data_IF_431121937448
#
_entry.id   IF_431121937448
#
_cell.length_a   1.000
_cell.length_b   1.000
_cell.length_c   1.000
_cell.angle_alpha   90.00
_cell.angle_beta   90.00
_cell.angle_gamma   90.00
#
_symmetry.space_group_name_H-M   'P 1'
#
loop_
_entity.id
_entity.type
_entity.pdbx_description
1 polymer ?
#
# COMPACT_ATOMS: atom_id res chain seq x y z
N UNK A 1 42.36 -12.38 30.09
CA UNK A 1 43.50 -10.87 30.59
C UNK A 1 43.64 -11.07 31.72
N UNK A 2 44.28 -10.12 31.97
CA UNK A 2 44.37 -9.94 33.19
C UNK A 2 43.06 -8.61 34.00
N UNK A 3 42.92 -8.58 35.74
CA UNK A 3 41.99 -7.88 35.89
C UNK A 3 42.61 -6.22 35.61
N UNK A 4 43.80 -6.11 35.62
CA UNK A 4 44.55 -4.55 35.51
C UNK A 4 44.21 -4.50 33.95
N UNK A 5 44.54 -5.35 32.96
CA UNK A 5 45.10 -5.77 31.51
C UNK A 5 42.80 -5.12 30.93
N UNK A 6 41.64 -5.72 31.51
CA UNK A 6 40.55 -5.46 31.29
C UNK A 6 40.55 -3.75 31.51
N UNK A 7 40.68 -3.01 32.89
CA UNK A 7 40.22 -2.25 33.30
C UNK A 7 41.07 -0.73 32.09
N UNK A 8 42.39 -1.37 32.15
CA UNK A 8 43.16 -0.31 31.20
C UNK A 8 41.96 0.00 29.51
N UNK A 9 41.82 -1.81 28.78
CA UNK A 9 41.26 -1.31 28.13
C UNK A 9 39.60 -0.52 27.43
N UNK A 10 38.67 -0.39 29.29
CA UNK A 10 37.75 -0.20 29.32
C UNK A 10 37.69 1.49 29.32
N UNK A 11 39.51 2.02 30.19
CA UNK A 11 39.72 3.35 30.41
C UNK A 11 39.88 4.15 28.69
N UNK A 12 40.45 3.26 27.97
CA UNK A 12 40.51 3.89 26.36
C UNK A 12 39.70 3.63 25.68
N UNK A 13 38.54 2.78 26.00
CA UNK A 13 37.24 3.40 25.59
C UNK A 13 36.72 4.83 26.22
N UNK A 14 36.71 4.61 27.39
CA UNK A 14 36.27 6.35 27.88
C UNK A 14 37.17 7.15 27.11
N UNK A 15 38.28 7.27 26.69
CA UNK A 15 39.17 8.05 26.39
C UNK A 15 38.70 8.67 24.29
N UNK A 16 38.56 7.32 23.74
CA UNK A 16 37.65 7.32 22.48
C UNK A 16 36.44 8.25 22.68
N UNK A 17 35.54 8.01 23.66
CA UNK A 17 34.47 9.09 23.90
C UNK A 17 34.83 10.43 24.20
N UNK A 18 35.64 10.40 24.63
CA UNK A 18 36.10 12.00 25.46
C UNK A 18 37.32 12.91 24.15
N UNK A 19 37.89 12.09 23.45
CA UNK A 19 38.81 12.71 22.52
C UNK A 19 37.78 12.54 21.00
N UNK A 20 37.74 11.47 20.61
CA UNK A 20 36.63 11.18 19.13
C UNK A 20 35.30 11.58 19.11
N UNK A 21 34.57 10.99 19.77
CA UNK A 21 33.27 11.54 19.79
C UNK A 21 32.65 12.72 20.00
N UNK A 22 33.65 13.03 21.10
CA UNK A 22 33.22 14.54 21.98
C UNK A 22 34.30 15.69 21.11
N UNK A 23 35.07 14.50 20.13
CA UNK A 23 35.75 16.26 19.72
C UNK A 23 36.73 17.03 20.44
N UNK A 24 37.16 16.42 21.56
CA UNK A 24 38.82 17.16 22.38
C UNK A 24 39.81 16.56 21.71
N UNK A 25 40.52 17.70 21.85
CA UNK A 25 41.97 17.76 22.11
C UNK A 25 42.64 15.88 22.86
N UNK A 26 43.21 15.28 21.96
CA UNK A 26 44.06 13.99 22.23
C UNK A 26 44.97 14.03 23.20
N UNK A 27 45.88 15.26 23.00
CA UNK A 27 47.23 15.65 23.47
C UNK A 27 46.82 15.79 25.81
N UNK A 28 45.96 16.66 25.37
CA UNK A 28 45.08 16.59 27.14
C UNK A 28 44.01 16.31 27.65
N UNK A 29 43.86 15.26 26.85
CA UNK A 29 42.34 14.54 27.28
C UNK A 29 42.17 14.46 28.62
N UNK A 30 43.14 13.98 29.88
CA UNK A 30 43.59 13.99 31.06
C UNK A 30 43.36 15.40 31.76
N UNK A 31 43.23 16.51 31.61
CA UNK A 31 43.41 17.40 31.92
C UNK A 31 42.26 18.42 31.74
N UNK A 32 41.23 18.06 30.14
CA UNK A 32 40.17 18.74 29.77
C UNK A 32 39.46 18.62 31.16
N UNK A 33 38.56 19.46 31.11
CA UNK A 33 36.99 19.61 32.37
C UNK A 33 36.42 18.79 32.13
N UNK A 34 36.24 17.87 30.83
CA UNK A 34 35.27 16.40 31.06
C UNK A 34 35.86 15.17 31.99
N UNK A 35 37.18 15.20 31.25
CA UNK A 35 37.85 14.33 32.53
C UNK A 35 37.95 14.14 33.77
N UNK A 36 38.62 15.71 34.17
CA UNK A 36 38.62 16.31 35.33
C UNK A 36 37.46 15.91 35.99
N UNK A 37 36.34 16.56 35.64
CA UNK A 37 34.53 16.33 36.07
C UNK A 37 34.41 14.88 36.23
N UNK A 38 34.63 13.93 35.48
CA UNK A 38 34.10 12.33 35.58
C UNK A 38 34.97 11.73 36.85
N UNK A 39 36.70 11.67 36.60
CA UNK A 39 37.24 11.87 37.74
C UNK A 39 37.11 12.39 39.24
N UNK A 40 36.83 13.42 39.16
CA UNK A 40 36.33 13.76 40.35
C UNK A 40 35.35 12.81 41.26
N UNK A 41 34.36 12.48 40.31
CA UNK A 41 32.69 11.83 40.43
C UNK A 41 33.26 10.34 40.62
N UNK A 42 34.46 10.10 40.72
CA UNK A 42 34.81 8.56 40.51
C UNK A 42 34.83 7.81 39.51
N UNK A 43 34.46 8.36 38.10
CA UNK A 43 34.11 7.95 36.83
C UNK A 43 35.79 7.53 35.76
N UNK A 44 36.22 6.42 36.12
CA UNK A 44 37.50 6.51 35.61
C UNK A 44 37.24 5.27 34.09
N UNK A 45 36.23 4.81 34.21
CA UNK A 45 36.41 3.52 32.52
C UNK A 45 34.70 4.11 32.09
N UNK A 46 34.74 3.61 30.88
CA UNK A 46 33.55 3.82 30.26
C UNK A 46 32.34 2.97 30.56
N UNK A 47 32.62 2.07 31.09
CA UNK A 47 31.36 1.05 32.12
C UNK A 47 31.15 1.77 33.25
N UNK A 48 31.95 3.02 33.99
CA UNK A 48 31.28 3.16 35.44
C UNK A 48 30.55 4.63 34.46
N UNK A 49 31.33 5.23 33.23
CA UNK A 49 30.19 6.49 32.37
C UNK A 49 28.68 5.58 32.19
N UNK A 50 28.57 4.78 31.60
CA UNK A 50 26.98 4.01 31.29
C UNK A 50 26.15 3.21 32.47
N UNK A 51 27.26 3.57 33.69
CA UNK A 51 26.08 3.66 35.19
C UNK A 51 25.93 4.78 35.31
N UNK A 52 26.04 6.00 34.76
CA UNK A 52 25.48 7.42 35.02
C UNK A 52 24.41 7.88 34.47
N UNK A 53 23.28 8.05 35.20
CA UNK A 53 22.06 9.03 34.80
C UNK A 53 22.15 10.29 34.97
N UNK A 54 21.32 10.87 33.64
CA UNK A 54 20.43 12.02 33.57
C UNK A 54 21.48 13.26 34.94
N UNK A 55 20.60 12.69 35.75
CA UNK A 55 20.70 13.48 37.16
C UNK A 55 22.57 13.93 37.49
N UNK A 56 22.94 12.82 37.28
CA UNK A 56 24.54 12.70 37.68
C UNK A 56 25.25 13.53 36.97
N UNK A 57 25.24 13.34 35.40
CA UNK A 57 25.80 14.17 34.03
C UNK A 57 25.68 15.52 34.74
N UNK A 58 24.14 15.66 34.92
CA UNK A 58 23.86 17.41 35.38
C UNK A 58 24.51 17.95 36.27
N UNK A 59 24.78 17.10 37.55
CA UNK A 59 25.67 17.22 38.70
C UNK A 59 27.51 17.11 38.48
N UNK A 60 27.48 16.93 37.75
CA UNK A 60 29.08 17.16 36.97
C UNK A 60 29.50 18.48 37.77
N UNK A 61 31.01 18.54 38.88
CA UNK A 61 31.44 19.49 38.96
C UNK A 61 33.19 19.38 38.34
N UNK A 62 33.94 20.46 38.02
CA UNK A 62 35.20 20.23 37.72
C UNK A 62 35.79 20.67 38.64
N UNK A 63 36.90 19.90 39.72
CA UNK A 63 37.17 20.63 40.63
C UNK A 63 38.36 21.96 40.35
N UNK A 64 38.90 22.58 41.81
CA UNK A 64 39.73 23.40 41.15
C UNK A 64 40.70 23.19 40.47
N UNK A 65 40.71 23.71 39.85
CA UNK A 65 42.31 22.86 38.81
C UNK A 65 43.60 24.45 38.61
N UNK A 66 44.85 24.49 39.68
CA UNK A 66 44.85 26.11 39.65
C UNK A 66 44.77 26.98 40.02
N UNK A 67 44.59 27.68 39.42
CA UNK A 67 43.95 28.91 39.83
C UNK A 67 42.28 29.38 39.50
N UNK A 68 41.98 28.46 38.86
CA UNK A 68 40.07 28.11 38.34
C UNK A 68 39.41 26.91 39.45
N UNK A 69 38.47 28.71 40.45
CA UNK A 69 37.96 27.88 41.23
C UNK A 69 36.50 26.59 40.84
N UNK A 70 36.53 25.73 41.80
CA UNK A 70 35.12 24.63 41.10
C UNK A 70 34.26 25.59 40.60
N UNK A 71 33.73 25.09 39.58
CA UNK A 71 32.60 24.85 38.71
C UNK A 71 31.89 23.86 38.06
N UNK A 72 30.05 24.17 37.50
CA UNK A 72 29.95 23.05 37.32
C UNK A 72 30.60 23.09 35.65
N UNK A 73 30.49 21.41 35.00
CA UNK A 73 30.51 21.55 33.57
C UNK A 73 30.20 22.11 32.81
N UNK A 74 30.31 22.29 31.57
CA UNK A 74 29.89 23.55 30.76
C UNK A 74 28.60 22.69 30.26
N UNK A 75 27.21 23.53 29.78
CA UNK A 75 25.81 22.49 29.57
C UNK A 75 26.39 22.00 28.24
N UNK A 76 26.96 22.45 27.05
CA UNK A 76 26.96 21.83 26.23
C UNK A 76 27.99 20.63 26.27
N UNK A 77 28.92 20.33 27.06
CA UNK A 77 29.63 19.12 27.37
C UNK A 77 29.24 17.81 28.18
N UNK A 78 28.00 18.50 29.15
CA UNK A 78 26.87 17.26 29.81
C UNK A 78 26.07 17.20 28.81
N UNK A 79 25.72 18.01 27.69
CA UNK A 79 24.58 17.29 26.70
C UNK A 79 24.77 16.40 25.95
N UNK A 80 26.33 16.49 25.61
CA UNK A 80 27.20 15.38 24.53
C UNK A 80 27.63 14.28 24.99
N UNK A 81 28.38 14.24 26.53
CA UNK A 81 28.00 13.31 27.76
C UNK A 81 27.01 12.02 27.70
N UNK A 82 26.03 12.85 27.69
CA UNK A 82 24.54 12.49 27.73
C UNK A 82 24.20 11.54 26.28
N UNK A 83 24.35 12.58 25.21
CA UNK A 83 23.99 11.93 23.61
C UNK A 83 24.98 10.72 23.39
N UNK A 84 26.31 11.03 23.96
CA UNK A 84 27.21 9.66 23.51
C UNK A 84 26.13 8.36 24.46
N UNK A 85 26.42 8.45 25.60
CA UNK A 85 25.61 7.29 26.04
C UNK A 85 24.09 6.75 25.17
N UNK A 86 23.60 7.66 25.09
CA UNK A 86 22.39 7.36 24.28
C UNK A 86 22.68 7.11 22.77
N UNK A 87 23.59 7.46 22.26
CA UNK A 87 24.53 7.35 21.24
C UNK A 87 25.15 5.52 20.72
N UNK A 88 25.65 5.28 21.91
CA UNK A 88 26.15 3.55 22.21
C UNK A 88 24.65 3.06 22.35
N UNK A 89 24.17 3.04 23.26
CA UNK A 89 22.63 2.22 23.50
C UNK A 89 21.71 2.01 21.94
N UNK A 90 21.44 3.10 21.07
CA UNK A 90 21.07 3.30 19.80
C UNK A 90 21.24 2.15 19.07
N UNK A 91 22.88 2.41 18.45
CA UNK A 91 23.42 1.47 18.05
C UNK A 91 23.95 -0.02 18.26
N UNK A 92 23.76 0.05 19.84
CA UNK A 92 23.68 -1.80 19.99
C UNK A 92 22.00 -1.87 20.12
N UNK A 93 21.09 -1.50 20.12
CA UNK A 93 19.64 -1.48 19.90
C UNK A 93 19.88 -2.20 18.09
N UNK A 94 19.89 -1.03 17.55
CA UNK A 94 20.02 -1.87 15.93
C UNK A 94 20.87 -3.00 15.19
N UNK A 95 22.03 -3.17 15.74
CA UNK A 95 23.13 -3.94 15.87
C UNK A 95 22.54 -5.68 16.61
N UNK A 96 21.31 -5.74 17.43
CA UNK A 96 21.37 -6.65 18.41
C UNK A 96 22.30 -7.08 19.11
N UNK A 97 23.49 -6.49 19.42
CA UNK A 97 24.48 -6.46 20.03
C UNK A 97 25.05 -5.52 20.35
N UNK A 98 25.79 -6.31 21.55
CA UNK A 98 27.04 -5.32 22.01
C UNK A 98 28.10 -4.42 21.48
N UNK A 99 28.25 -3.62 20.80
CA UNK A 99 29.46 -3.07 20.19
C UNK A 99 30.41 -2.80 20.89
N UNK A 100 31.86 -2.70 20.35
CA UNK A 100 32.77 -1.75 21.14
C UNK A 100 32.82 -0.27 20.74
N UNK A 101 32.42 0.35 21.60
CA UNK A 101 32.36 2.04 21.79
C UNK A 101 33.78 2.46 20.60
N UNK A 102 34.87 2.20 20.75
CA UNK A 102 35.56 2.75 19.78
C UNK A 102 35.59 2.10 18.41
N UNK A 103 34.95 1.91 17.96
CA UNK A 103 33.53 1.85 16.62
C UNK A 103 33.05 2.55 16.15
N UNK A 104 32.72 3.89 17.17
CA UNK A 104 31.82 4.68 16.66
C UNK A 104 32.54 6.39 16.36
N UNK A 105 32.92 6.12 15.25
CA UNK A 105 33.87 7.40 14.51
C UNK A 105 32.81 9.06 15.42
N UNK A 106 33.31 9.88 15.29
CA UNK A 106 32.66 11.30 15.30
C UNK A 106 31.62 11.53 14.42
N UNK A 107 31.73 11.31 13.16
CA UNK A 107 31.03 11.59 11.80
C UNK A 107 29.75 10.70 12.21
N UNK A 108 29.50 9.56 12.78
CA UNK A 108 28.33 8.51 13.13
C UNK A 108 28.01 8.75 14.24
N UNK A 109 28.37 9.66 15.15
CA UNK A 109 28.06 10.35 16.27
C UNK A 109 27.15 11.54 16.17
N UNK A 110 27.69 12.58 14.74
CA UNK A 110 27.00 13.37 14.38
C UNK A 110 25.88 13.47 13.78
N UNK A 111 25.92 12.29 12.84
CA UNK A 111 24.57 11.78 12.30
C UNK A 111 23.63 11.41 13.15
N UNK A 112 23.58 10.90 14.94
CA UNK A 112 22.63 10.40 15.62
C UNK A 112 22.49 11.90 16.22
N UNK A 113 23.42 12.25 16.94
CA UNK A 113 22.87 13.59 17.67
C UNK A 113 22.18 14.90 16.40
N UNK A 114 22.44 15.03 15.12
CA UNK A 114 21.19 15.86 14.01
C UNK A 114 20.18 15.30 14.09
N UNK A 115 19.78 13.69 13.94
CA UNK A 115 18.73 13.27 13.20
C UNK A 115 17.55 12.39 14.22
N UNK A 116 18.53 12.32 15.64
CA UNK A 116 17.54 10.87 16.27
C UNK A 116 17.83 11.11 17.96
N UNK A 117 18.58 12.30 18.69
CA UNK A 117 18.71 12.36 19.54
C UNK A 117 18.02 13.62 19.95
N UNK A 118 16.91 12.61 21.02
CA UNK A 118 16.06 13.96 21.94
C UNK A 118 16.76 14.47 23.43
N UNK A 119 16.92 16.28 23.09
CA UNK A 119 17.70 16.16 24.84
C UNK A 119 16.53 15.68 25.97
N UNK A 120 15.44 15.49 25.50
CA UNK A 120 14.30 15.50 27.05
C UNK A 120 13.84 13.80 27.17
N UNK A 121 14.48 12.84 26.42
CA UNK A 121 13.71 11.79 26.49
C UNK A 121 15.42 10.43 27.30
N UNK A 122 14.22 9.99 28.19
CA UNK A 122 15.06 8.91 29.43
C UNK A 122 16.11 8.34 28.23
N UNK A 123 17.61 8.33 28.97
CA UNK A 123 18.75 7.21 28.76
C UNK A 123 18.06 6.04 29.32
N UNK A 124 17.66 4.78 27.97
CA UNK A 124 17.63 3.89 27.73
C UNK A 124 18.43 3.32 27.60
N UNK A 125 18.91 1.67 28.84
CA UNK A 125 20.11 0.85 28.38
C UNK A 125 19.26 -0.32 27.00
N UNK A 126 20.40 -0.35 26.80
CA UNK A 126 19.70 -1.40 25.60
C UNK A 126 19.76 -2.60 25.46
N UNK A 127 20.26 -3.26 27.07
CA UNK A 127 20.07 -4.88 27.57
C UNK A 127 18.50 -4.77 28.25
N UNK A 128 18.12 -3.41 28.11
CA UNK A 128 17.09 -2.86 29.19
C UNK A 128 15.93 -3.78 27.86
N UNK A 129 15.39 -4.85 28.28
CA UNK A 129 13.72 -5.12 27.44
C UNK A 129 12.42 -4.12 27.83
N UNK A 130 13.14 -2.69 27.40
CA UNK A 130 12.13 -1.77 26.98
C UNK A 130 10.75 -3.12 25.75
N UNK A 131 10.41 -3.13 26.28
CA UNK A 131 9.33 -4.50 25.58
C UNK A 131 9.04 -2.41 24.80
N UNK A 132 8.78 -2.39 23.34
CA UNK A 132 8.56 -1.46 22.82
C UNK A 132 7.47 -0.70 23.13
N UNK A 133 7.69 0.52 22.76
CA UNK A 133 5.88 1.07 22.94
C UNK A 133 5.06 -0.14 22.00
N UNK A 134 4.41 -0.62 22.33
CA UNK A 134 4.24 -2.39 22.08
C UNK A 134 4.28 -2.68 20.72
N UNK A 135 4.81 -3.55 20.08
CA UNK A 135 4.46 -3.99 18.92
C UNK A 135 3.28 -5.23 19.59
N UNK A 136 3.52 -5.57 20.73
CA UNK A 136 1.88 -6.07 21.30
C UNK A 136 0.99 -5.37 21.46
N UNK A 137 1.19 -3.80 22.36
CA UNK A 137 0.37 -2.63 22.36
C UNK A 137 -0.31 -2.30 20.99
N UNK A 138 0.32 -2.65 19.65
CA UNK A 138 -0.15 -1.75 18.72
C UNK A 138 -1.03 -3.46 17.80
N UNK A 139 -0.59 -4.24 18.03
CA UNK A 139 -1.48 -5.83 18.04
C UNK A 139 -2.14 -5.95 18.27
N UNK A 140 -2.85 -5.52 19.88
CA UNK A 140 -3.60 -5.15 20.90
C UNK A 140 -4.13 -4.29 20.52
N UNK A 141 -4.40 -3.33 20.14
CA UNK A 141 -4.65 -1.86 19.10
C UNK A 141 -5.21 -1.95 18.07
N UNK A 142 -4.53 -2.97 17.46
CA UNK A 142 -4.94 -2.94 15.87
C UNK A 142 -6.36 -4.67 16.13
N UNK A 143 -5.78 -5.90 16.88
CA UNK A 143 -6.92 -6.27 17.27
C UNK A 143 -8.17 -5.89 17.79
N UNK A 144 -8.21 -4.52 18.81
CA UNK A 144 -9.33 -4.12 19.97
C UNK A 144 -9.96 -3.07 18.26
N UNK A 145 -9.34 -2.10 17.72
CA UNK A 145 -9.53 -1.02 16.74
C UNK A 145 -9.96 -1.49 15.31
N UNK A 146 -9.75 -2.63 15.01
CA UNK A 146 -10.03 -2.77 13.75
C UNK A 146 -11.13 -4.25 14.11
N UNK A 147 -12.27 -3.64 13.88
CA UNK A 147 -13.26 -4.81 13.36
C UNK A 147 -13.03 -5.04 12.05
N UNK A 148 -11.87 -5.23 11.31
CA UNK A 148 -12.54 -5.89 9.99
C UNK A 148 -13.37 -7.18 9.90
N UNK A 149 -14.28 -6.91 9.28
CA UNK A 149 -15.81 -8.38 9.36
C UNK A 149 -14.95 -8.61 7.74
N UNK A 150 -14.30 -10.23 7.76
CA UNK A 150 -13.87 -11.16 6.51
C UNK A 150 -15.50 -10.84 5.60
N UNK A 151 -16.26 -10.60 6.30
CA UNK A 151 -17.55 -10.73 5.37
C UNK A 151 -17.44 -9.28 4.30
N UNK A 152 -16.80 -8.28 4.39
CA UNK A 152 -17.02 -7.01 4.10
C UNK A 152 -15.99 -7.25 2.78
N UNK A 153 -15.39 -8.59 2.27
CA UNK A 153 -14.33 -8.92 0.90
C UNK A 153 -15.79 -9.70 0.58
N UNK A 154 -16.27 -9.34 -0.96
CA UNK A 154 -16.66 -10.30 -2.13
C UNK A 154 -15.90 -11.18 -2.81
N UNK A 155 -16.88 -12.16 -2.64
CA UNK A 155 -15.85 -13.63 -3.30
C UNK A 155 -15.74 -13.60 -4.67
N UNK A 156 -14.51 -13.83 -4.97
CA UNK A 156 -14.44 -13.91 -6.17
C UNK A 156 -14.87 -15.28 -7.26
N UNK A 157 -15.58 -15.27 -7.86
CA UNK A 157 -15.81 -16.56 -8.52
C UNK A 157 -15.51 -16.56 -9.77
N UNK A 158 -15.80 -15.81 -10.36
CA UNK A 158 -15.36 -15.51 -11.93
C UNK A 158 -14.60 -14.76 -12.42
N UNK A 159 -13.60 -15.23 -13.59
CA UNK A 159 -12.68 -14.60 -13.85
C UNK A 159 -12.87 -13.63 -14.67
N UNK A 160 -14.01 -13.43 -15.75
CA UNK A 160 -14.25 -12.23 -16.09
C UNK A 160 -14.44 -10.84 -15.48
N UNK A 161 -15.08 -10.94 -13.84
CA UNK A 161 -15.40 -9.53 -13.18
C UNK A 161 -13.77 -9.29 -12.38
N UNK A 162 -12.84 -9.75 -12.80
CA UNK A 162 -11.43 -9.77 -12.16
C UNK A 162 -11.43 -7.98 -11.63
N UNK A 163 -11.86 -7.01 -13.02
CA UNK A 163 -12.00 -5.50 -12.81
C UNK A 163 -12.72 -4.95 -11.33
N UNK A 164 -13.71 -5.66 -11.68
CA UNK A 164 -15.00 -5.27 -10.68
C UNK A 164 -14.54 -5.50 -9.26
N UNK A 165 -13.98 -7.12 -9.28
CA UNK A 165 -14.00 -7.52 -7.86
C UNK A 165 -12.42 -6.88 -7.59
N UNK A 166 -11.60 -6.78 -8.03
CA UNK A 166 -10.05 -5.98 -7.19
C UNK A 166 -10.47 -4.87 -7.40
N UNK A 167 -11.13 -3.72 -7.97
CA UNK A 167 -11.32 -2.55 -7.43
C UNK A 167 -12.09 -2.29 -6.09
N UNK A 168 -13.22 -3.17 -5.86
CA UNK A 168 -14.15 -3.20 -4.88
C UNK A 168 -12.86 -3.73 -3.92
N UNK A 169 -12.02 -4.89 -3.61
CA UNK A 169 -11.58 -5.32 -3.05
C UNK A 169 -10.33 -4.31 -2.42
N UNK A 170 -9.64 -3.69 -3.23
CA UNK A 170 -8.65 -2.36 -2.96
C UNK A 170 -9.49 -1.13 -2.31
N UNK A 171 -10.86 -0.86 -2.30
CA UNK A 171 -11.26 0.05 -1.85
C UNK A 171 -12.06 -0.63 -0.20
N UNK A 172 -11.95 -1.49 0.02
CA UNK A 172 -12.41 -2.23 1.00
C UNK A 172 -10.73 -2.51 2.12
N UNK A 173 -9.76 -2.67 1.73
CA UNK A 173 -8.62 -2.13 1.92
C UNK A 173 -8.09 -1.39 2.27
N UNK A 174 -8.51 -0.24 1.39
CA UNK A 174 -8.24 1.36 1.92
C UNK A 174 -9.02 1.76 3.12
N UNK A 175 -10.51 1.52 2.89
CA UNK A 175 -11.31 1.48 4.32
C UNK A 175 -10.82 1.46 5.33
N UNK A 176 -10.19 -0.29 5.49
CA UNK A 176 -9.41 -0.55 6.70
C UNK A 176 -8.07 0.06 6.46
N UNK A 177 -7.20 0.33 6.13
CA UNK A 177 -6.28 1.28 5.98
C UNK A 177 -5.22 0.52 6.12
N UNK A 178 -5.30 -0.71 5.33
CA UNK A 178 -4.15 -1.60 5.06
C UNK A 178 -3.58 -1.67 3.76
N UNK A 179 -3.93 -0.43 3.29
CA UNK A 179 -3.45 -0.59 1.66
C UNK A 179 -1.76 -1.03 1.19
N UNK A 180 -0.88 -0.50 2.56
CA UNK A 180 0.38 -0.90 2.76
C UNK A 180 0.44 -2.80 2.32
N UNK A 181 -0.20 -3.29 2.93
CA UNK A 181 -0.12 -4.65 2.55
C UNK A 181 0.02 -5.35 1.07
N UNK A 182 -0.42 -4.41 -0.03
CA UNK A 182 -0.46 -4.85 -1.08
C UNK A 182 0.55 -3.90 -2.37
N UNK A 183 0.76 -2.70 -1.45
CA UNK A 183 2.14 -2.15 -1.72
C UNK A 183 3.28 -2.91 -2.43
N UNK A 184 4.26 -2.85 -3.18
CA UNK A 184 5.19 -3.11 -3.83
C UNK A 184 6.29 -2.22 -3.53
N UNK A 185 6.93 -2.88 -2.76
CA UNK A 185 8.65 -2.08 -1.82
C UNK A 185 7.82 -1.40 -0.86
N UNK A 186 7.06 -1.57 0.18
CA UNK A 186 6.43 -1.16 1.13
C UNK A 186 7.50 -1.83 2.91
N UNK A 187 8.43 -0.56 3.13
CA UNK A 187 9.27 -0.81 4.15
C UNK A 187 8.53 -0.70 5.42
N UNK A 188 8.27 -2.03 6.63
CA UNK A 188 7.53 -1.60 7.47
C UNK A 188 8.31 -1.38 8.61
N UNK A 189 7.64 0.15 9.18
CA UNK A 189 8.20 0.21 10.48
C UNK A 189 8.44 -0.91 11.42
N UNK A 190 7.29 -1.30 11.51
CA UNK A 190 7.14 -2.44 12.89
C UNK A 190 7.24 -4.17 12.09
N UNK A 191 8.01 -4.51 11.96
CA UNK A 191 8.12 -6.09 10.97
C UNK A 191 6.90 -7.06 11.85
N UNK A 192 6.66 -7.04 13.36
CA UNK A 192 6.33 -7.62 13.91
C UNK A 192 4.30 -8.08 13.52
N UNK A 193 4.30 -6.23 13.54
CA UNK A 193 3.32 -6.28 13.44
C UNK A 193 2.69 -6.00 11.85
N UNK A 194 3.74 -6.12 10.65
CA UNK A 194 3.39 -6.28 9.11
C UNK A 194 3.30 -7.81 9.05
N UNK A 195 3.94 -8.68 10.40
CA UNK A 195 3.69 -10.21 9.57
C UNK A 195 2.21 -10.68 9.62
N UNK A 196 2.13 -10.01 11.20
CA UNK A 196 0.41 -10.51 11.41
C UNK A 196 -0.62 -9.92 10.45
N UNK A 197 -0.10 -8.60 10.14
CA UNK A 197 -1.60 -8.42 8.94
C UNK A 197 -1.13 -9.10 7.85
N UNK A 198 0.06 -8.89 7.34
CA UNK A 198 -0.13 -10.07 6.06
C UNK A 198 -0.62 -11.61 6.52
N UNK A 199 -0.42 -11.96 7.52
CA UNK A 199 -0.88 -13.07 7.79
C UNK A 199 -2.47 -13.37 7.71
N UNK A 200 -3.28 -12.42 8.42
CA UNK A 200 -4.56 -12.20 8.21
C UNK A 200 -5.04 -12.25 7.10
N UNK A 201 -4.36 -11.06 6.31
CA UNK A 201 -5.19 -10.57 4.75
C UNK A 201 -5.07 -11.69 3.82
N UNK A 202 -3.25 -12.67 4.18
CA UNK A 202 -3.50 -13.74 3.04
C UNK A 202 -4.41 -14.44 3.72
N UNK A 203 -4.71 -15.07 4.98
CA UNK A 203 -6.45 -15.57 5.06
C UNK A 203 -7.21 -15.13 4.45
N UNK A 204 -7.44 -13.77 4.70
CA UNK A 204 -9.10 -13.10 3.83
C UNK A 204 -8.87 -13.24 2.48
N UNK A 205 -7.72 -12.84 1.67
CA UNK A 205 -7.45 -13.36 0.24
C UNK A 205 -7.48 -14.85 -0.35
N UNK A 206 -7.44 -16.11 0.75
CA UNK A 206 -7.69 -17.55 0.81
C UNK A 206 -9.14 -17.67 0.69
N UNK A 207 -9.94 -16.88 2.10
CA UNK A 207 -11.40 -17.19 1.89
C UNK A 207 -12.48 -16.84 0.69
N UNK A 208 -11.95 -15.14 0.70
CA UNK A 208 -12.14 -14.83 -0.41
C UNK A 208 -11.90 -14.98 -2.12
N UNK A 209 -11.10 -15.76 -2.82
CA UNK A 209 -10.53 -16.05 -4.51
C UNK A 209 -11.07 -17.45 -3.88
N UNK A 210 -11.99 -18.08 -4.86
CA UNK A 210 -12.85 -19.19 -5.06
C UNK A 210 -12.09 -19.93 -7.10
N UNK A 211 -11.76 -19.08 -7.90
CA UNK A 211 -10.86 -18.97 -9.14
C UNK A 211 -9.91 -20.16 -9.21
N UNK A 212 -10.13 -21.02 -9.85
CA UNK A 212 -8.94 -22.26 -10.03
C UNK A 212 -7.63 -21.47 -9.97
N UNK A 213 -6.88 -20.62 -10.92
CA UNK A 213 -6.10 -19.60 -11.29
C UNK A 213 -5.77 -19.32 -9.81
N UNK A 214 -6.53 -18.63 -9.33
CA UNK A 214 -6.69 -17.79 -8.19
C UNK A 214 -6.17 -18.48 -6.71
N UNK A 215 -6.80 -19.73 -6.91
CA UNK A 215 -6.47 -21.19 -5.50
C UNK A 215 -4.95 -21.31 -5.84
N UNK A 216 -4.23 -21.23 -7.33
CA UNK A 216 -3.32 -21.82 -7.29
C UNK A 216 -1.87 -20.86 -7.33
N UNK A 217 -2.27 -19.34 -7.72
CA UNK A 217 -1.41 -18.54 -7.34
C UNK A 217 -0.86 -18.44 -5.39
N UNK A 218 -2.46 -18.63 -4.72
CA UNK A 218 -2.22 -18.58 -3.51
C UNK A 218 -1.64 -19.70 -3.07
N UNK A 219 -1.78 -21.09 -3.04
CA UNK A 219 -0.87 -22.53 -2.82
C UNK A 219 0.45 -21.95 -3.05
N UNK A 220 1.26 -21.26 -4.29
CA UNK A 220 2.56 -21.18 -4.37
C UNK A 220 3.20 -20.03 -3.38
N UNK A 221 2.27 -18.94 -2.96
CA UNK A 221 2.74 -18.14 -1.39
C UNK A 221 2.55 -18.77 -0.26
N UNK A 222 1.84 -19.83 -0.14
CA UNK A 222 1.52 -20.48 1.13
C UNK A 222 2.63 -20.19 2.20
N UNK A 223 3.98 -20.45 1.80
CA UNK A 223 5.10 -20.27 2.71
C UNK A 223 5.25 -19.18 3.50
N UNK A 224 5.45 -17.90 2.73
CA UNK A 224 6.00 -16.71 3.38
C UNK A 224 4.51 -16.06 3.46
N UNK A 225 3.69 -15.83 2.99
CA UNK A 225 2.26 -15.37 3.26
C UNK A 225 2.67 -13.59 2.46
N UNK A 226 3.49 -13.83 1.37
CA UNK A 226 3.94 -12.18 0.93
C UNK A 226 2.68 -12.10 -0.25
N UNK A 227 1.63 -11.24 0.35
CA UNK A 227 0.33 -10.78 0.09
C UNK A 227 0.49 -9.31 -1.04
N UNK A 228 1.76 -8.90 -1.02
CA UNK A 228 2.10 -8.11 -2.17
C UNK A 228 2.74 -8.61 -3.06
N UNK A 229 3.58 -9.50 -3.07
CA UNK A 229 3.88 -10.58 -4.17
C UNK A 229 3.37 -10.70 -5.09
N UNK A 230 1.96 -11.41 -3.97
CA UNK A 230 0.94 -12.55 -4.43
C UNK A 230 0.24 -11.69 -5.52
N UNK A 231 -0.39 -10.24 -5.23
CA UNK A 231 -0.94 -9.90 -5.93
C UNK A 231 -0.53 -8.71 -6.65
N UNK A 232 1.41 -8.24 -7.24
CA UNK A 232 1.36 -8.08 -8.29
C UNK A 232 0.99 -8.90 -8.94
N UNK A 233 1.43 -10.52 -9.36
CA UNK A 233 1.31 -11.50 -9.78
C UNK A 233 0.18 -11.89 -10.09
N UNK A 234 -1.10 -12.20 -9.59
CA UNK A 234 -2.60 -12.14 -10.33
C UNK A 234 -2.72 -10.94 -10.52
N UNK A 235 -2.51 -9.85 -10.13
CA UNK A 235 -2.48 -8.37 -10.70
C UNK A 235 -2.21 -8.45 -12.97
N UNK A 236 -0.79 -9.02 -12.18
CA UNK A 236 -0.47 -8.74 -13.67
C UNK A 236 -0.90 -10.42 -14.93
N UNK A 237 -1.43 -11.41 -14.16
CA UNK A 237 -1.79 -12.55 -14.49
C UNK A 237 -3.20 -12.16 -15.20
N UNK A 238 -3.93 -11.42 -14.31
CA UNK A 238 -5.44 -10.92 -14.64
C UNK A 238 -5.13 -9.67 -15.90
N UNK A 239 -4.43 -9.21 -16.19
CA UNK A 239 -3.56 -7.89 -17.04
C UNK A 239 -3.52 -8.41 -18.13
N UNK A 240 -2.93 -9.43 -18.50
CA UNK A 240 -1.76 -10.08 -19.64
C UNK A 240 -2.37 -11.09 -20.17
N UNK A 241 -3.53 -12.14 -19.16
CA UNK A 241 -3.23 -13.33 -19.29
C UNK A 241 -4.94 -13.98 -19.42
N UNK A 242 -5.53 -14.35 -20.21
CA UNK A 242 -7.13 -14.87 -20.73
C UNK A 242 -7.93 -14.55 -20.66
N UNK A 243 -8.16 -13.62 -19.36
CA UNK A 243 -9.79 -12.96 -19.22
C UNK A 243 -9.69 -11.52 -19.96
N UNK A 244 -8.62 -10.91 -20.62
CA UNK A 244 -9.34 -9.55 -21.27
C UNK A 244 -9.71 -10.75 -22.83
N UNK A 245 -9.00 -11.80 -23.24
CA UNK A 245 -9.17 -12.71 -24.40
C UNK A 245 -10.83 -13.15 -24.23
N UNK A 246 -10.80 -13.82 -22.92
CA UNK A 246 -12.64 -14.55 -22.97
C UNK A 246 -13.45 -13.29 -22.64
N UNK A 247 -13.16 -12.51 -21.96
CA UNK A 247 -14.18 -11.14 -22.20
C UNK A 247 -14.09 -10.37 -23.24
N UNK A 248 -13.83 -10.31 -24.31
CA UNK A 248 -13.56 -10.02 -25.57
C UNK A 248 -14.36 -10.59 -26.44
N UNK A 249 -14.11 -12.26 -26.51
CA UNK A 249 -14.61 -13.27 -26.84
C UNK A 249 -15.93 -13.49 -26.67
N UNK A 250 -16.15 -13.34 -25.33
CA UNK A 250 -17.70 -13.24 -24.42
C UNK A 250 -18.58 -11.96 -25.31
N UNK A 251 -18.08 -10.99 -24.92
CA UNK A 251 -19.00 -9.68 -25.83
C UNK A 251 -18.92 -10.04 -27.31
N UNK A 252 -17.73 -10.18 -28.19
CA UNK A 252 -18.07 -10.55 -29.55
C UNK A 252 -19.04 -11.31 -29.80
N UNK A 253 -19.19 -12.74 -29.26
CA UNK A 253 -20.54 -13.19 -29.16
C UNK A 253 -21.53 -12.55 -29.04
N UNK A 254 -21.52 -12.14 -27.56
CA UNK A 254 -22.74 -11.25 -27.34
C UNK A 254 -23.56 -10.47 -28.47
N UNK A 255 -22.20 -9.80 -29.22
CA UNK A 255 -22.58 -8.66 -29.97
C UNK A 255 -22.74 -9.37 -31.27
N UNK A 256 -22.52 -10.44 -31.57
CA UNK A 256 -22.86 -11.31 -32.68
C UNK A 256 -23.91 -11.94 -33.32
N UNK A 257 -24.28 -12.57 -31.91
CA UNK A 257 -25.91 -13.62 -31.42
C UNK A 257 -26.92 -12.76 -30.69
N UNK A 258 -26.23 -11.35 -30.42
CA UNK A 258 -27.72 -10.60 -29.96
C UNK A 258 -29.00 -10.81 -30.96
N UNK A 259 -30.06 -11.26 -30.23
CA UNK A 259 -31.26 -11.26 -31.08
C UNK A 259 -32.33 -10.51 -30.57
N UNK A 260 -33.21 -9.37 -31.10
CA UNK A 260 -34.20 -8.54 -29.52
C UNK A 260 -35.58 -9.20 -30.23
N UNK A 261 -35.58 -9.84 -31.09
CA UNK A 261 -37.05 -10.87 -31.44
C UNK A 261 -36.84 -12.19 -30.96
N UNK A 262 -35.74 -13.14 -30.56
CA UNK A 262 -36.09 -14.44 -30.08
C UNK A 262 -36.64 -14.26 -28.46
N UNK A 263 -36.59 -13.21 -27.92
CA UNK A 263 -37.62 -12.90 -26.21
C UNK A 263 -36.52 -13.01 -25.07
N UNK A 264 -35.19 -13.24 -25.94
CA UNK A 264 -34.24 -13.17 -24.28
C UNK A 264 -33.99 -11.91 -23.61
N UNK A 265 -34.24 -10.66 -24.19
CA UNK A 265 -34.25 -9.50 -23.35
C UNK A 265 -35.99 -9.41 -22.69
N UNK A 266 -35.34 -9.10 -21.49
CA UNK A 266 -36.44 -8.82 -20.99
C UNK A 266 -37.29 -7.41 -20.64
N UNK A 267 -36.43 -6.45 -21.27
CA UNK A 267 -36.58 -5.02 -20.86
C UNK A 267 -37.04 -4.31 -22.54
N UNK A 268 -37.57 -3.17 -22.26
CA UNK A 268 -37.82 -2.15 -23.29
C UNK A 268 -36.63 -1.88 -24.47
N UNK A 269 -37.46 -1.32 -25.82
CA UNK A 269 -36.78 -1.67 -26.56
C UNK A 269 -35.42 -0.65 -26.91
N UNK A 270 -35.87 0.33 -25.80
CA UNK A 270 -34.56 1.54 -25.86
C UNK A 270 -33.33 0.87 -24.81
N UNK A 271 -33.77 0.11 -24.00
CA UNK A 271 -32.54 -0.30 -22.85
C UNK A 271 -32.00 -1.43 -23.55
N UNK A 272 -32.37 -2.25 -24.80
CA UNK A 272 -31.49 -3.07 -25.32
C UNK A 272 -30.60 -2.26 -26.01
N UNK A 273 -30.48 -1.49 -27.34
CA UNK A 273 -30.04 -0.71 -27.73
C UNK A 273 -28.57 -0.12 -26.90
N UNK A 274 -29.17 0.57 -26.07
CA UNK A 274 -28.14 1.39 -24.70
C UNK A 274 -27.19 0.16 -24.49
N UNK A 275 -27.59 -0.88 -23.96
CA UNK A 275 -27.00 -2.42 -23.71
C UNK A 275 -26.00 -2.27 -24.66
N UNK A 276 -26.35 -3.05 -26.00
CA UNK A 276 -25.78 -2.86 -27.42
C UNK A 276 -24.38 -1.86 -27.39
N UNK A 277 -24.76 -0.82 -27.32
CA UNK A 277 -23.87 0.31 -27.42
C UNK A 277 -22.81 0.03 -26.57
N UNK A 278 -23.28 0.30 -25.18
CA UNK A 278 -22.28 0.16 -24.23
C UNK A 278 -21.38 -1.69 -24.35
N UNK A 279 -22.16 -2.91 -25.05
CA UNK A 279 -21.16 -3.88 -25.17
C UNK A 279 -20.29 -3.39 -26.40
N UNK A 280 -20.59 -2.89 -27.37
CA UNK A 280 -19.85 -2.66 -28.44
C UNK A 280 -18.57 -1.56 -27.71
N UNK A 281 -18.60 -0.56 -26.84
CA UNK A 281 -17.15 0.05 -26.28
C UNK A 281 -16.79 -0.75 -25.57
N UNK A 282 -17.58 -1.64 -24.46
CA UNK A 282 -16.68 -2.71 -23.66
C UNK A 282 -15.85 -2.98 -24.33
N UNK A 283 -16.21 -3.89 -25.90
CA UNK A 283 -15.18 -4.67 -26.45
C UNK A 283 -14.11 -3.60 -27.02
N UNK A 284 -14.33 -3.13 -27.72
CA UNK A 284 -13.77 -1.50 -28.07
C UNK A 284 -12.33 -1.55 -27.46
N UNK A 285 -12.62 -1.39 -25.84
CA UNK A 285 -11.68 -1.04 -25.14
C UNK A 285 -11.29 -1.82 -24.47
N UNK A 286 -11.31 -3.45 -24.79
CA UNK A 286 -10.63 -4.98 -24.00
C UNK A 286 -9.92 -4.96 -24.95
N UNK A 287 -10.02 -5.13 -26.18
CA UNK A 287 -9.15 -5.41 -27.71
C UNK A 287 -8.33 -4.74 -28.02
N UNK A 288 -7.49 -4.51 -27.76
CA UNK A 288 -6.00 -4.19 -28.56
C UNK A 288 -5.74 -3.79 -30.05
N UNK A 289 -6.00 -5.12 -30.49
CA UNK A 289 -5.38 -5.57 -31.82
C UNK A 289 -6.86 -5.68 -33.02
N UNK A 290 -8.01 -5.92 -32.47
CA UNK A 290 -9.44 -6.42 -33.29
C UNK A 290 -10.65 -5.50 -32.85
N UNK A 291 -10.51 -4.49 -32.93
CA UNK A 291 -11.28 -3.20 -32.69
C UNK A 291 -12.57 -3.58 -33.67
N UNK A 292 -13.68 -3.51 -33.56
CA UNK A 292 -14.93 -3.20 -34.58
C UNK A 292 -14.90 -2.14 -34.84
N UNK A 293 -15.27 -1.57 -36.16
CA UNK A 293 -14.99 -0.78 -36.65
C UNK A 293 -16.74 -0.35 -36.75
N UNK A 294 -17.23 1.42 -36.77
CA UNK A 294 -18.48 1.35 -37.10
C UNK A 294 -19.44 0.82 -38.03
N UNK A 295 -18.69 0.55 -39.09
CA UNK A 295 -19.63 -0.37 -40.06
C UNK A 295 -19.80 -1.77 -39.38
N UNK A 296 -18.71 -2.42 -38.71
CA UNK A 296 -19.44 -3.68 -38.55
C UNK A 296 -20.38 -3.76 -36.90
N UNK A 297 -20.10 -2.61 -36.60
CA UNK A 297 -21.13 -2.85 -35.31
C UNK A 297 -22.81 -1.95 -35.48
N UNK A 298 -22.79 -1.32 -36.65
CA UNK A 298 -24.32 -1.11 -37.60
C UNK A 298 -24.64 -2.31 -37.97
N UNK A 299 -23.74 -3.08 -38.70
CA UNK A 299 -24.24 -4.76 -39.23
C UNK A 299 -24.80 -5.80 -38.61
N UNK A 300 -23.84 -5.60 -37.47
CA UNK A 300 -24.24 -6.51 -36.35
C UNK A 300 -25.90 -5.89 -35.40
N UNK A 301 -25.87 -4.77 -35.00
CA UNK A 301 -26.86 -4.50 -34.51
C UNK A 301 -28.25 -4.39 -35.66
N UNK A 302 -28.23 -4.22 -36.69
CA UNK A 302 -29.17 -4.25 -37.74
C UNK A 302 -29.34 -5.94 -37.80
N UNK A 303 -28.63 -6.78 -37.48
CA UNK A 303 -28.71 -8.30 -37.41
C UNK A 303 -29.80 -8.20 -36.04
N UNK A 304 -28.90 -8.11 -35.05
CA UNK A 304 -29.95 -8.21 -33.71
C UNK A 304 -31.38 -7.41 -33.58
N UNK A 305 -31.94 -6.32 -34.42
CA UNK A 305 -32.95 -5.57 -34.84
C UNK A 305 -33.85 -6.37 -36.08
N UNK A 306 -33.19 -6.78 -36.88
CA UNK A 306 -33.87 -7.26 -38.10
C UNK A 306 -35.16 -8.22 -38.32
N UNK A 307 -35.34 -8.65 -36.42
CA UNK A 307 -36.87 -9.39 -36.97
C UNK A 307 -37.73 -8.39 -36.07
N UNK A 308 -37.16 -7.65 -35.80
CA UNK A 308 -38.22 -6.37 -34.82
C UNK A 308 -39.15 -5.42 -36.18
N UNK A 309 -40.39 -5.64 -36.43
CA UNK A 309 -40.82 -4.69 -37.29
C UNK A 309 -40.59 -3.11 -37.50
N UNK A 310 -40.59 -2.64 -36.16
CA UNK A 310 -40.60 -1.27 -36.28
C UNK A 310 -39.22 -0.52 -35.99
N UNK A 311 -38.17 -1.39 -35.93
CA UNK A 311 -36.40 -1.13 -36.49
C UNK A 311 -36.16 -1.95 -37.52
N UNK A 312 -36.60 -2.79 -38.06
CA UNK A 312 -35.53 -3.77 -39.37
C UNK A 312 -35.64 -2.82 -40.35
N UNK A 313 -36.50 -1.64 -40.68
CA UNK A 313 -36.08 -0.89 -41.25
C UNK A 313 -35.33 0.72 -41.38
N UNK A 314 -34.98 1.11 -40.72
CA UNK A 314 -34.25 1.92 -39.99
C UNK A 314 -33.75 2.37 -40.73
N UNK A 315 -32.33 1.22 -40.82
CA UNK A 315 -31.30 2.03 -42.07
C UNK A 315 -31.24 2.15 -42.88
N UNK A 316 -32.49 1.72 -43.82
CA UNK A 316 -32.63 1.86 -45.26
C UNK A 316 -32.89 3.17 -45.12
N UNK A 317 -34.37 3.44 -44.50
CA UNK A 317 -34.74 4.58 -44.61
C UNK A 317 -33.70 6.03 -44.53
N UNK A 318 -32.70 5.67 -43.57
CA UNK A 318 -31.46 6.74 -42.97
C UNK A 318 -31.61 6.98 -44.16
N UNK A 319 -30.32 5.95 -44.62
CA UNK A 319 -29.31 5.83 -45.91
C UNK A 319 -30.24 6.50 -47.39
N UNK A 320 -31.22 6.08 -47.44
CA UNK A 320 -31.97 6.93 -48.49
C UNK A 320 -32.42 8.57 -47.84
N UNK A 321 -32.58 9.27 -46.88
CA UNK A 321 -32.60 10.65 -46.44
C UNK A 321 -31.38 11.09 -46.67
N UNK A 322 -30.74 10.16 -46.40
CA UNK A 322 -28.98 10.85 -46.49
C UNK A 322 -28.91 10.86 -47.85
N UNK A 323 -28.77 10.08 -48.90
CA UNK A 323 -28.71 10.33 -50.22
C UNK A 323 -29.32 11.38 -51.13
N UNK A 324 -30.79 11.19 -50.65
CA UNK A 324 -31.33 12.52 -50.91
C UNK A 324 -30.66 14.04 -50.75
N UNK A 325 -30.06 13.93 -48.97
CA UNK A 325 -29.72 15.50 -48.88
C UNK A 325 -28.12 15.13 -49.45
N UNK A 326 -27.75 14.50 -50.28
CA UNK A 326 -26.23 14.48 -50.74
C UNK A 326 -25.58 14.85 -49.72
N UNK A 327 -25.31 14.16 -48.81
CA UNK A 327 -24.25 14.37 -47.70
C UNK A 327 -23.65 13.05 -47.67
N UNK A 328 -22.35 13.07 -48.18
CA UNK A 328 -21.14 12.26 -48.51
C UNK A 328 -20.44 11.78 -47.01
N UNK A 329 -21.07 12.08 -45.61
CA UNK A 329 -20.48 11.77 -44.92
C UNK A 329 -20.68 10.37 -44.62
N UNK A 330 -19.74 9.36 -43.96
CA UNK A 330 -19.70 8.05 -43.81
C UNK A 330 -21.18 7.92 -42.64
N UNK A 331 -21.57 6.90 -42.86
CA UNK A 331 -22.93 6.71 -41.63
C UNK A 331 -22.23 6.04 -40.58
N UNK A 332 -22.40 6.80 -39.29
CA UNK A 332 -21.88 6.11 -38.39
C UNK A 332 -22.53 5.52 -37.61
N UNK A 333 -21.59 4.28 -36.29
CA UNK A 333 -22.53 3.86 -35.16
C UNK A 333 -23.18 4.38 -34.85
N UNK A 334 -23.07 5.72 -34.24
CA UNK A 334 -23.88 6.56 -33.31
C UNK A 334 -25.04 6.98 -33.95
N UNK A 335 -24.78 7.68 -35.49
CA UNK A 335 -26.10 8.03 -36.16
C UNK A 335 -27.08 6.62 -36.26
N UNK A 336 -27.13 5.93 -36.71
CA UNK A 336 -28.05 4.20 -36.02
C UNK A 336 -28.54 4.00 -35.39
N UNK A 337 -27.58 4.17 -34.01
CA UNK A 337 -28.30 3.95 -32.74
C UNK A 337 -29.07 4.90 -32.48
N UNK A 338 -28.85 6.35 -32.75
CA UNK A 338 -29.90 7.58 -32.24
C UNK A 338 -31.22 7.24 -33.18
N UNK A 339 -30.87 7.32 -34.33
CA UNK A 339 -32.62 6.62 -35.05
C UNK A 339 -33.00 5.37 -34.69
N UNK A 340 -32.47 4.14 -33.92
CA UNK A 340 -33.39 3.18 -33.69
C UNK A 340 -33.58 3.57 -31.95
N UNK A 341 -33.38 4.64 -31.28
CA UNK A 341 -33.43 4.93 -30.16
C UNK A 341 -34.85 5.70 -30.49
N UNK A 342 -34.73 6.41 -31.50
CA UNK A 342 -35.71 7.24 -31.63
C UNK A 342 -37.24 6.66 -32.32
N UNK A 343 -36.98 5.50 -32.71
CA UNK A 343 -38.13 4.40 -32.90
C UNK A 343 -38.44 3.44 -32.06
N UNK A 344 -37.62 2.97 -31.09
CA UNK A 344 -37.47 2.36 -30.25
C UNK A 344 -38.63 3.37 -29.32
N UNK A 345 -38.49 4.57 -28.71
CA UNK A 345 -38.91 5.52 -27.77
C UNK A 345 -40.50 5.87 -28.19
N UNK A 346 -41.04 5.32 -29.23
CA UNK A 346 -41.86 5.80 -29.99
C UNK A 346 -42.92 4.13 -29.77
N UNK A 347 -42.32 3.64 -30.21
CA UNK A 347 -43.25 1.92 -29.66
C UNK A 347 -43.07 1.67 -28.45
N UNK A 348 -41.90 2.01 -27.61
CA UNK A 348 -42.17 1.70 -26.01
C UNK A 348 -43.15 2.67 -25.31
N UNK A 349 -43.50 3.68 -25.48
CA UNK A 349 -44.38 4.76 -25.38
C UNK A 349 -45.47 4.35 -25.40
N UNK A 350 -45.96 4.19 -26.80
CA UNK A 350 -47.04 3.07 -27.15
C UNK A 350 -47.69 1.43 -26.54
N UNK A 351 -46.39 1.18 -25.95
CA UNK A 351 -46.77 -0.26 -25.46
C UNK A 351 -46.54 -0.20 -23.58
N UNK A 352 -46.11 0.93 -23.58
CA UNK A 352 -46.05 1.20 -22.02
C UNK A 352 -47.38 1.09 -20.87
N UNK A 353 -48.09 1.31 -21.53
CA UNK A 353 -50.14 1.22 -21.46
C UNK A 353 -50.26 0.36 -21.19
N UNK A 354 -49.93 -1.14 -22.02
CA UNK A 354 -50.60 -1.98 -22.49
C UNK A 354 -50.05 -3.36 -20.89
N UNK A 355 -49.53 -2.86 -20.38
CA UNK A 355 -48.69 -4.09 -19.03
C UNK A 355 -49.60 -3.68 -17.69
N UNK A 356 -50.37 -2.75 -17.67
CA UNK A 356 -51.28 -2.18 -16.82
C UNK A 356 -52.10 -2.61 -16.31
N UNK A 357 -52.71 -3.53 -17.41
CA UNK A 357 -54.27 -4.35 -17.16
C UNK A 357 -54.41 -5.85 -16.86
N UNK A 358 -53.20 -6.11 -16.91
CA UNK A 358 -53.01 -8.09 -16.53
C UNK A 358 -53.05 -8.70 -15.07
N UNK A 359 -53.47 -7.09 -14.06
CA UNK A 359 -53.63 -7.41 -12.76
C UNK A 359 -54.30 -7.20 -12.03
N UNK A 360 -55.60 -7.22 -12.50
CA UNK A 360 -57.04 -7.54 -12.15
C UNK A 360 -58.24 -8.33 -12.95
N UNK A 361 -58.06 -9.42 -12.84
CA UNK A 361 -59.53 -10.25 -13.05
C UNK A 361 -59.41 -11.95 -12.52
N UNK A 362 -59.98 -12.02 -10.93
CA UNK A 362 -60.86 -13.13 -10.61
C UNK A 362 -59.33 -14.31 -9.58
#
# INVERSE_FOLDING_TARGET
MSAAARRTADRDKLKHVVTIMLNNDETNWETHDVMLALTHFGVDTFSDLMMMERKDIESLVVPVTGTVAEHPLGFSQRRQLLAAICCFHHICREQAKSIDVTSISFANFQRFRIGRWDPSAEVVPWLTTRAPVSAEAEIEHWNKTVKISRSDYKEFRDEAFWHKWSEDFLLTVKSHRLSHLLEKGYVAENPSLDRIQREWMYKTLCDTIKTTAGKLFLTQHLKNSETRLFWEKMSNHYKTSMTATIRSSKTSTCLTTANLSDGSWRGIQQNFILNFKEQGRIYNDTSVHDKYSDGQLVQFLEQAVSGVPNLSGARRVDMFARSSAKNEDTYSFEDYTASLLSLAAIYDAAHSGTSRSRGNSR
#
